data_IF_877953519387
#
_entry.id   IF_877953519387
#
_cell.length_a   1.000
_cell.length_b   1.000
_cell.length_c   1.000
_cell.angle_alpha   90.00
_cell.angle_beta   90.00
_cell.angle_gamma   90.00
#
_symmetry.space_group_name_H-M   'P 1'
#
loop_
_entity.id
_entity.type
_entity.pdbx_description
1 polymer ?
#
# COMPACT_ATOMS: atom_id res chain seq x y z
N UNK A 1 -18.01 11.97 0.03
CA UNK A 1 -17.65 12.37 -1.05
C UNK A 1 -16.13 13.35 0.02
N UNK A 2 -15.79 12.91 0.73
CA UNK A 2 -15.06 13.69 1.74
C UNK A 2 -13.84 12.40 2.02
N UNK A 3 -14.35 11.49 1.66
CA UNK A 3 -13.04 9.79 1.64
C UNK A 3 -12.06 10.19 0.39
N UNK A 4 -12.15 11.34 -0.73
CA UNK A 4 -11.82 10.97 -1.78
C UNK A 4 -9.67 11.45 -1.30
N UNK A 5 -9.27 11.05 -2.18
CA UNK A 5 -7.64 10.94 -2.10
C UNK A 5 -7.79 12.39 -2.83
N UNK A 6 -6.39 13.38 -2.31
CA UNK A 6 -6.14 14.41 -2.58
C UNK A 6 -4.50 14.84 -2.96
N UNK A 7 -4.04 14.19 -2.31
CA UNK A 7 -2.77 14.07 -2.15
C UNK A 7 -1.96 12.89 -1.61
N UNK A 8 -1.06 12.45 -2.78
CA UNK A 8 -0.27 11.38 -2.15
C UNK A 8 1.38 11.71 -2.32
N UNK A 9 2.29 11.47 -0.85
CA UNK A 9 3.53 11.42 -1.18
C UNK A 9 4.17 10.63 -0.31
N UNK A 10 5.66 10.30 -1.28
CA UNK A 10 6.30 9.31 -0.26
C UNK A 10 7.81 9.56 -0.22
N UNK A 11 8.31 9.37 0.74
CA UNK A 11 9.53 9.26 1.08
C UNK A 11 10.42 8.31 1.48
N UNK A 12 12.00 7.90 1.19
CA UNK A 12 12.38 6.97 1.93
C UNK A 12 12.75 6.93 3.23
N UNK A 13 12.85 6.29 4.20
CA UNK A 13 12.99 6.25 5.53
C UNK A 13 13.94 5.09 5.45
N UNK A 14 14.45 5.00 7.22
CA UNK A 14 15.29 3.72 7.13
C UNK A 14 14.19 2.96 8.05
N UNK A 15 14.17 1.90 7.92
CA UNK A 15 13.64 0.41 8.70
C UNK A 15 14.48 0.62 9.89
N UNK A 16 13.76 -0.25 11.20
CA UNK A 16 14.71 -0.26 12.82
C UNK A 16 15.89 -1.30 12.15
N UNK A 17 16.55 -1.71 10.96
CA UNK A 17 18.24 -2.49 10.69
C UNK A 17 18.68 -1.38 10.10
N UNK A 18 18.25 0.07 9.81
CA UNK A 18 19.06 1.04 9.22
C UNK A 18 18.88 0.98 7.61
N UNK A 19 17.88 -0.26 7.42
CA UNK A 19 17.94 -0.35 5.92
C UNK A 19 16.78 0.65 5.28
N UNK A 20 16.83 0.99 4.14
CA UNK A 20 16.07 2.15 3.54
C UNK A 20 14.86 1.45 3.58
N UNK A 21 13.48 1.92 3.54
CA UNK A 21 12.05 1.38 3.12
C UNK A 21 11.53 2.59 2.46
N UNK A 22 10.06 2.24 1.63
CA UNK A 22 9.13 3.46 1.27
C UNK A 22 7.99 4.15 2.86
N UNK A 23 7.91 5.03 2.60
CA UNK A 23 6.96 5.85 3.87
C UNK A 23 5.88 6.38 2.58
N UNK A 24 4.80 5.95 3.14
CA UNK A 24 3.86 7.17 2.16
C UNK A 24 2.90 7.84 3.07
N UNK A 25 2.49 8.95 2.53
CA UNK A 25 1.04 9.81 3.06
C UNK A 25 0.20 9.86 2.09
N UNK A 26 -1.05 9.59 2.80
CA UNK A 26 -2.10 9.77 1.93
C UNK A 26 -3.06 11.29 2.39
N UNK A 27 -3.42 12.33 1.89
CA UNK A 27 -4.47 12.71 2.42
C UNK A 27 -6.29 12.96 1.65
N UNK A 28 -7.38 12.78 2.75
CA UNK A 28 -8.25 12.88 1.84
C UNK A 28 -9.24 14.22 2.02
N UNK A 29 -9.74 14.77 1.02
CA UNK A 29 -11.22 16.10 0.84
C UNK A 29 -11.30 16.03 2.33
N UNK A 30 -11.59 15.02 3.15
CA UNK A 30 -11.67 15.48 4.89
C UNK A 30 -11.19 16.35 5.07
N UNK A 31 -9.71 16.14 5.10
CA UNK A 31 -8.30 16.61 6.28
C UNK A 31 -7.91 15.33 6.77
N UNK A 32 -8.52 14.11 6.58
CA UNK A 32 -8.03 12.69 7.42
C UNK A 32 -6.76 12.34 6.29
N UNK A 33 -5.50 12.19 7.06
CA UNK A 33 -4.25 11.57 6.86
C UNK A 33 -4.33 10.28 6.97
N UNK A 34 -3.54 9.59 6.31
CA UNK A 34 -3.08 8.53 6.53
C UNK A 34 -1.34 8.38 6.37
N UNK A 35 -0.82 7.32 7.37
CA UNK A 35 0.65 7.04 7.22
C UNK A 35 0.88 6.01 6.91
N UNK A 36 1.61 5.37 6.23
CA UNK A 36 2.37 4.15 6.17
C UNK A 36 3.91 3.85 5.68
N UNK A 37 4.56 3.06 6.81
CA UNK A 37 5.87 2.54 6.18
C UNK A 37 5.71 1.19 5.75
N UNK A 38 6.60 0.93 4.23
CA UNK A 38 6.39 -0.67 4.70
C UNK A 38 7.21 -1.39 5.09
N UNK A 39 7.15 -2.87 5.26
CA UNK A 39 7.44 -3.80 6.26
C UNK A 39 9.00 -4.20 5.44
N UNK A 40 9.81 -4.22 5.50
CA UNK A 40 10.64 -5.47 4.87
C UNK A 40 11.13 -7.21 5.28
N UNK A 41 10.49 -8.00 5.08
CA UNK A 41 10.80 -9.13 4.82
C UNK A 41 12.76 -9.76 5.18
N UNK A 42 12.86 -10.78 6.52
CA UNK A 42 14.27 -10.58 5.93
C UNK A 42 14.58 -11.95 5.20
N UNK A 43 13.52 -12.84 4.63
CA UNK A 43 13.57 -13.99 3.97
C UNK A 43 12.17 -13.43 2.55
N UNK A 44 12.84 -14.55 1.26
CA UNK A 44 11.99 -14.22 0.55
C UNK A 44 11.47 -15.05 -0.31
N UNK A 45 10.26 -15.66 -0.21
CA UNK A 45 9.75 -16.87 -1.14
C UNK A 45 9.83 -16.71 -2.75
N UNK A 46 9.76 -17.47 -3.41
CA UNK A 46 9.80 -17.99 -4.73
C UNK A 46 8.77 -17.52 -5.50
N UNK A 47 7.17 -17.02 -5.07
CA UNK A 47 6.17 -16.84 -5.28
C UNK A 47 5.91 -15.50 -4.78
N UNK A 48 6.50 -14.61 -4.03
CA UNK A 48 6.23 -13.49 -3.48
C UNK A 48 6.70 -12.38 -4.62
N UNK A 49 5.82 -11.20 -4.30
CA UNK A 49 5.96 -10.26 -5.36
C UNK A 49 7.23 -9.10 -4.82
N UNK A 50 7.66 -8.68 -5.89
CA UNK A 50 9.18 -7.91 -5.86
C UNK A 50 8.94 -7.06 -5.08
N UNK A 51 9.83 -6.76 -4.36
CA UNK A 51 10.11 -5.10 -3.78
C UNK A 51 11.04 -4.76 -4.93
N UNK A 52 11.14 -3.35 -5.21
CA UNK A 52 11.95 -2.51 -5.69
C UNK A 52 13.10 -1.72 -5.05
N UNK A 53 14.50 -2.31 -5.64
CA UNK A 53 15.90 -1.74 -4.92
C UNK A 53 16.24 -1.01 -6.23
N UNK A 54 17.09 0.14 -5.87
CA UNK A 54 17.68 0.69 -6.80
C UNK A 54 18.46 0.14 -7.18
N UNK A 55 19.35 -0.72 -6.67
CA UNK A 55 20.38 -1.79 -6.82
C UNK A 55 22.22 -1.03 -6.96
N UNK A 56 21.49 0.30 -6.93
CA UNK A 56 22.96 1.24 -7.03
C UNK A 56 23.89 0.98 -5.50
N UNK A 57 24.87 0.16 -5.95
CA UNK A 57 25.90 -0.01 -4.99
C UNK A 57 26.52 0.93 -3.54
N UNK A 58 26.72 2.06 -4.98
CA UNK A 58 27.49 3.54 -3.84
C UNK A 58 26.76 3.98 -2.70
N UNK A 59 24.61 3.71 -2.81
CA UNK A 59 24.09 3.82 -1.89
C UNK A 59 23.33 2.46 -1.32
N UNK A 60 23.65 2.91 -0.18
CA UNK A 60 23.06 1.90 1.08
C UNK A 60 23.26 0.12 0.07
N UNK A 61 24.18 -0.18 -0.21
CA UNK A 61 24.58 -1.31 -0.58
C UNK A 61 23.84 -1.47 -2.17
N UNK A 62 23.03 -1.07 -2.77
CA UNK A 62 22.26 -1.27 -3.17
C UNK A 62 20.43 -1.36 -2.82
N UNK A 63 20.43 -1.27 -1.60
CA UNK A 63 19.21 -1.61 -0.92
C UNK A 63 18.05 0.20 -1.05
N UNK A 64 18.69 1.21 -1.72
CA UNK A 64 17.96 2.26 -1.92
C UNK A 64 16.85 2.09 -2.57
N UNK A 65 15.50 3.17 -2.17
CA UNK A 65 14.33 2.60 -2.69
C UNK A 65 13.95 3.88 -3.53
N UNK A 66 14.63 5.17 -3.58
CA UNK A 66 14.46 6.11 -4.50
C UNK A 66 13.36 5.69 -6.35
N UNK A 67 13.50 4.85 -6.77
CA UNK A 67 12.90 4.48 -7.90
C UNK A 67 11.47 4.04 -7.66
N UNK A 68 10.71 3.23 -5.98
CA UNK A 68 10.02 3.03 -5.41
C UNK A 68 9.08 4.40 -4.75
N UNK A 69 10.09 5.11 -4.57
CA UNK A 69 9.59 6.53 -4.19
C UNK A 69 9.07 7.26 -5.24
N UNK A 70 9.94 7.57 -6.32
CA UNK A 70 8.91 7.85 -7.66
C UNK A 70 7.73 7.31 -8.40
N UNK A 71 7.82 6.20 -8.24
CA UNK A 71 6.51 5.57 -8.78
C UNK A 71 5.26 5.64 -8.09
N UNK A 72 5.64 5.75 -6.69
CA UNK A 72 4.44 6.56 -5.79
C UNK A 72 4.00 8.15 -6.12
N UNK A 73 5.48 8.72 -6.15
CA UNK A 73 4.86 10.34 -6.39
C UNK A 73 4.55 10.42 -8.04
N UNK A 74 4.12 9.73 -8.68
CA UNK A 74 4.25 9.81 -10.07
C UNK A 74 3.36 8.99 -10.37
N UNK A 75 3.15 8.05 -11.03
CA UNK A 75 2.32 6.95 -11.68
C UNK A 75 1.34 6.41 -11.00
N UNK A 76 1.54 6.35 -9.78
CA UNK A 76 0.36 5.84 -8.70
C UNK A 76 -0.51 6.89 -8.02
N UNK A 77 0.25 8.21 -7.58
CA UNK A 77 -0.46 9.26 -7.49
C UNK A 77 -1.16 9.42 -8.34
N UNK A 78 -0.90 9.65 -10.14
CA UNK A 78 -1.94 10.03 -10.76
C UNK A 78 -3.19 9.10 -10.91
N UNK A 79 -3.02 7.63 -10.68
CA UNK A 79 -3.82 6.46 -10.66
C UNK A 79 -5.01 6.70 -9.63
N UNK A 80 -4.40 6.97 -8.16
CA UNK A 80 -5.37 6.90 -6.70
C UNK A 80 -6.00 8.09 -6.95
N UNK A 81 -5.62 9.34 -7.36
CA UNK A 81 -5.96 10.92 -6.91
C UNK A 81 -7.28 11.17 -7.57
N UNK A 82 -8.31 11.39 -6.79
CA UNK A 82 -9.65 11.12 -6.79
C UNK A 82 -10.83 10.12 -6.12
N UNK A 83 -9.37 8.76 -5.84
CA UNK A 83 -10.44 7.68 -5.95
C UNK A 83 -10.77 7.63 -4.21
N UNK A 84 -11.78 6.85 -4.22
CA UNK A 84 -12.49 6.53 -2.57
C UNK A 84 -11.03 6.05 -1.46
N UNK A 85 -11.19 6.28 -0.56
CA UNK A 85 -10.04 5.47 0.13
C UNK A 85 -10.77 4.63 1.10
N UNK A 86 -12.20 4.62 0.72
CA UNK A 86 -13.02 3.77 1.69
C UNK A 86 -12.86 2.30 0.97
N UNK A 87 -13.00 2.75 -0.68
CA UNK A 87 -12.88 1.27 -0.82
C UNK A 87 -11.83 1.15 -1.73
N UNK A 88 -11.13 0.14 -0.73
CA UNK A 88 -9.57 -0.80 -0.78
C UNK A 88 -9.74 -1.39 -1.82
N UNK A 89 -10.54 -2.84 -1.99
CA UNK A 89 -9.98 -3.27 -3.51
C UNK A 89 -10.18 -2.62 -4.92
N UNK A 90 -10.90 -1.69 -4.80
CA UNK A 90 -10.84 -0.97 -5.84
C UNK A 90 -9.97 -0.44 -6.35
N UNK A 91 -8.92 0.58 -5.26
CA UNK A 91 -7.81 1.53 -5.41
C UNK A 91 -6.45 -0.03 -5.91
N UNK A 92 -6.60 -0.82 -5.07
CA UNK A 92 -5.36 -1.89 -4.51
C UNK A 92 -5.82 -2.64 -6.03
N UNK A 93 -6.91 -2.87 -6.56
CA UNK A 93 -7.13 -3.25 -8.32
C UNK A 93 -6.12 -2.49 -9.10
N UNK A 94 -6.87 -1.16 -9.04
CA UNK A 94 -6.37 -0.28 -9.89
C UNK A 94 -5.02 -0.46 -10.20
N UNK A 95 -4.26 -0.48 -9.28
CA UNK A 95 -2.33 -0.02 -8.83
C UNK A 95 -2.09 -1.53 -9.14
N UNK A 96 -1.97 -2.76 -9.26
CA UNK A 96 -1.89 -4.02 -9.39
C UNK A 96 -2.36 -4.09 -11.00
N UNK A 97 -3.50 -3.43 -11.83
CA UNK A 97 -3.86 -3.07 -12.77
C UNK A 97 -3.04 -2.28 -13.90
N UNK A 98 -2.32 -1.25 -13.01
CA UNK A 98 -1.26 -0.33 -13.48
C UNK A 98 0.28 -0.68 -13.75
N UNK A 99 0.79 -1.92 -12.58
CA UNK A 99 1.38 -2.82 -12.82
C UNK A 99 1.72 -3.79 -14.21
N UNK A 100 0.57 -3.94 -13.76
CA UNK A 100 0.59 -5.22 -14.54
C UNK A 100 1.23 -6.38 -15.13
N UNK A 101 2.22 -6.54 -14.19
CA UNK A 101 3.23 -7.66 -14.23
C UNK A 101 2.78 -8.70 -12.78
N UNK A 102 3.15 -9.99 -12.63
CA UNK A 102 2.61 -11.20 -12.18
C UNK A 102 3.20 -11.28 -10.49
N UNK A 103 4.34 -10.45 -10.50
CA UNK A 103 5.12 -10.20 -9.54
C UNK A 103 5.23 -8.69 -9.05
N UNK A 104 4.94 -7.89 -9.86
CA UNK A 104 4.14 -6.35 -9.09
C UNK A 104 6.16 -5.83 -9.53
N UNK A 105 6.88 -6.09 -10.80
CA UNK A 105 7.70 -5.77 -10.53
C UNK A 105 8.20 -4.19 -11.48
N UNK A 106 7.20 -4.22 -11.93
CA UNK A 106 7.41 -2.59 -12.96
C UNK A 106 7.29 -1.45 -11.74
N UNK A 107 6.51 -1.80 -10.98
CA UNK A 107 6.29 -0.54 -10.03
C UNK A 107 7.08 -0.69 -8.66
N UNK A 108 6.72 -2.01 -8.38
CA UNK A 108 7.40 -2.79 -6.89
C UNK A 108 6.17 -2.74 -6.21
N UNK A 109 6.26 -3.69 -5.13
CA UNK A 109 5.66 -4.52 -4.57
C UNK A 109 5.58 -3.42 -2.99
N UNK A 110 6.76 -2.99 -3.37
CA UNK A 110 6.72 -1.96 -1.78
C UNK A 110 6.05 -0.73 -1.79
N UNK A 111 6.26 -0.01 -3.39
CA UNK A 111 5.37 1.31 -3.92
C UNK A 111 3.90 0.71 -3.67
N UNK A 112 3.47 -0.06 -4.21
CA UNK A 112 1.90 -0.31 -3.99
C UNK A 112 1.55 -0.83 -3.02
N UNK A 113 2.17 -1.70 -1.81
CA UNK A 113 2.04 -1.60 -0.55
C UNK A 113 1.79 -0.10 0.74
N UNK A 114 2.91 0.63 -0.01
CA UNK A 114 2.90 1.74 0.40
C UNK A 114 1.65 2.51 0.54
N UNK A 115 1.34 2.78 -0.56
CA UNK A 115 -0.08 3.41 -0.95
C UNK A 115 -0.92 2.35 -0.41
N UNK A 116 -1.24 1.01 -0.66
CA UNK A 116 -2.65 0.60 -0.26
C UNK A 116 -2.60 0.98 1.04
N UNK A 117 -1.43 0.56 2.27
CA UNK A 117 -1.67 0.74 3.53
C UNK A 117 -2.06 2.55 3.80
N UNK A 118 -1.33 3.20 3.41
CA UNK A 118 -1.48 4.98 3.85
C UNK A 118 -3.14 4.87 3.40
N UNK A 119 -3.68 4.40 1.93
CA UNK A 119 -4.89 4.69 1.71
C UNK A 119 -6.03 4.26 3.19
N UNK A 120 -5.62 3.23 3.81
CA UNK A 120 -6.32 2.31 4.98
C UNK A 120 -6.80 2.85 5.97
N UNK A 121 -5.06 3.67 6.22
CA UNK A 121 -4.97 4.40 7.96
C UNK A 121 -5.46 5.86 7.44
N UNK A 122 -5.63 6.18 5.95
CA UNK A 122 -6.63 7.46 5.79
C UNK A 122 -8.15 7.42 6.00
N UNK A 123 -8.93 6.08 5.74
CA UNK A 123 -9.69 5.74 5.64
C UNK A 123 -10.51 5.63 6.79
N UNK A 124 -9.81 4.21 8.04
CA UNK A 124 -10.11 4.75 9.44
C UNK A 124 -9.90 6.03 10.40
N UNK A 125 -8.91 6.52 9.82
CA UNK A 125 -9.21 8.08 10.64
C UNK A 125 -10.26 8.85 10.53
N UNK A 126 -10.77 8.97 8.79
CA UNK A 126 -11.80 9.92 8.31
C UNK A 126 -13.22 9.27 9.33
N UNK A 127 -13.07 8.20 9.33
CA UNK A 127 -14.26 7.33 10.16
C UNK A 127 -14.00 6.93 11.21
N UNK A 128 -12.98 8.20 12.37
CA UNK A 128 -12.89 7.60 13.63
C UNK A 128 -12.36 6.34 14.27
N UNK A 129 -11.69 5.62 13.31
CA UNK A 129 -11.82 4.50 14.01
C UNK A 129 -9.67 3.87 14.20
N UNK A 130 -9.81 2.82 14.69
CA UNK A 130 -8.26 2.54 14.29
C UNK A 130 -8.57 1.54 13.56
N UNK A 131 -7.09 1.25 12.68
CA UNK A 131 -6.69 0.60 11.58
C UNK A 131 -7.57 -0.84 11.67
N UNK A 132 -7.33 -1.56 13.03
CA UNK A 132 -7.46 -2.46 13.17
C UNK A 132 -8.86 -3.05 13.45
N UNK A 133 -9.45 -1.50 13.47
CA UNK A 133 -11.34 -1.61 13.67
C UNK A 133 -11.83 -2.07 12.12
N UNK A 134 -10.95 -1.29 11.28
CA UNK A 134 -11.55 -1.13 9.81
C UNK A 134 -11.51 -2.64 8.85
N UNK A 135 -10.11 -2.81 8.87
CA UNK A 135 -9.79 -4.37 8.56
C UNK A 135 -10.49 -5.56 9.48
N UNK A 136 -10.95 -5.11 10.87
CA UNK A 136 -11.96 -6.30 11.12
C UNK A 136 -13.46 -6.43 10.40
N UNK A 137 -13.34 -5.46 10.47
CA UNK A 137 -15.04 -5.23 9.87
C UNK A 137 -15.33 -5.21 8.18
N UNK A 138 -14.30 -5.10 7.42
CA UNK A 138 -14.13 -5.48 6.35
C UNK A 138 -14.33 -7.03 5.68
N UNK A 139 -15.22 -7.19 4.83
CA UNK A 139 -15.03 -9.05 4.67
C UNK A 139 -13.94 -9.45 3.86
N UNK A 140 -13.28 -10.33 4.83
CA UNK A 140 -12.67 -11.23 4.25
C UNK A 140 -12.87 -12.08 3.23
N UNK A 141 -11.98 -12.68 2.18
CA UNK A 141 -12.51 -13.53 1.46
C UNK A 141 -12.32 -14.71 1.80
N UNK A 142 -11.88 -14.92 3.54
CA UNK A 142 -11.77 -16.16 4.35
C UNK A 142 -13.76 -16.33 4.79
N UNK A 143 -13.72 -15.14 4.99
CA UNK A 143 -15.47 -14.90 5.18
C UNK A 143 -16.79 -15.41 4.47
N UNK A 144 -16.33 -15.14 3.45
CA UNK A 144 -16.90 -15.33 1.99
C UNK A 144 -16.87 -16.70 2.07
N UNK A 145 -16.07 -17.21 2.20
CA UNK A 145 -16.12 -18.71 1.90
C UNK A 145 -16.45 -19.68 3.03
N UNK A 146 -16.45 -19.47 4.19
CA UNK A 146 -16.77 -19.77 5.37
C UNK A 146 -18.59 -19.62 5.34
N UNK A 147 -18.82 -18.15 5.09
CA UNK A 147 -20.82 -17.94 5.05
C UNK A 147 -21.38 -18.84 3.92
N UNK A 148 -20.38 -19.72 2.91
CA UNK A 148 -20.80 -20.70 2.00
C UNK A 148 -20.78 -22.59 2.53
N UNK A 149 -20.15 -22.39 3.61
CA UNK A 149 -20.25 -24.04 3.94
C UNK A 149 -21.58 -24.57 4.96
N UNK A 150 -21.95 -25.32 4.04
CA UNK A 150 -23.59 -25.62 4.97
C UNK A 150 -23.31 -25.73 6.30
N UNK A 151 -24.28 -25.35 7.44
CA UNK A 151 -24.24 -25.50 8.51
C UNK A 151 -24.90 -27.30 8.51
N UNK A 152 -23.72 -28.03 9.17
CA UNK A 152 -24.17 -29.49 9.42
C UNK A 152 -24.87 -29.67 10.04
N UNK A 153 -26.35 -29.63 9.66
CA UNK A 153 -27.32 -29.76 11.23
C UNK A 153 -27.19 -30.73 12.10
#
# INVERSE_FOLDING_TARGET
MTSKIVEVTAREIMDSRGNPTVEADIKLASGAVGRAAVPSGASTGTREALELRDGDKARYRGKGVLKAVEHVNTALREAVMGFDATDQAGHDKLMIDLDGSENKDKLGANAILAVSMAAAHASAADNNQMLFCLLYTSPSPRDATLSRMPSSA
#
